data_IF_028982079048
#
_entry.id   IF_028982079048
#
_cell.length_a   1.000
_cell.length_b   1.000
_cell.length_c   1.000
_cell.angle_alpha   90.00
_cell.angle_beta   90.00
_cell.angle_gamma   90.00
#
_symmetry.space_group_name_H-M   'P 1'
#
loop_
_entity.id
_entity.type
_entity.pdbx_description
1 polymer ?
#
# COMPACT_ATOMS: atom_id res chain seq x y z
N UNK A 1 30.47 -25.56 15.69
CA UNK A 1 29.48 -24.54 14.22
C UNK A 1 29.35 -23.13 14.76
N UNK A 2 30.52 -22.40 13.83
CA UNK A 2 30.03 -20.79 13.98
C UNK A 2 28.77 -20.39 13.39
N UNK A 3 27.76 -20.03 14.37
CA UNK A 3 26.44 -19.41 13.95
C UNK A 3 27.05 -18.42 12.39
N UNK A 4 26.48 -18.44 11.45
CA UNK A 4 26.82 -17.34 10.59
C UNK A 4 26.22 -15.62 11.01
N UNK A 5 27.09 -14.96 11.03
CA UNK A 5 26.48 -13.85 11.22
C UNK A 5 25.49 -13.18 10.38
N UNK A 6 23.89 -12.37 11.12
CA UNK A 6 23.38 -11.87 10.07
C UNK A 6 23.99 -11.11 9.21
N UNK A 7 22.85 -10.88 8.11
CA UNK A 7 23.83 -9.76 6.82
C UNK A 7 23.47 -8.82 7.88
N UNK A 8 22.65 -8.65 8.67
CA UNK A 8 22.78 -7.29 9.36
C UNK A 8 24.07 -6.91 10.21
N UNK A 9 24.66 -7.63 10.65
CA UNK A 9 25.42 -8.02 11.76
C UNK A 9 27.06 -7.58 10.66
N UNK A 10 26.97 -8.12 9.78
CA UNK A 10 27.83 -7.95 8.35
C UNK A 10 27.77 -6.13 8.14
N UNK A 11 26.83 -6.14 7.40
CA UNK A 11 26.23 -4.62 7.00
C UNK A 11 26.70 -3.33 8.15
N UNK A 12 26.61 -3.70 9.78
CA UNK A 12 26.64 -2.57 10.65
C UNK A 12 28.51 -2.09 10.61
N UNK A 13 28.89 -2.98 10.52
CA UNK A 13 30.65 -3.03 10.58
C UNK A 13 30.95 -2.06 9.37
N UNK A 14 29.97 -2.55 8.08
CA UNK A 14 31.01 -1.62 6.79
C UNK A 14 29.51 -1.79 5.88
N UNK A 15 29.02 -0.63 4.99
CA UNK A 15 28.81 -0.49 4.09
C UNK A 15 29.19 -1.72 2.63
N UNK A 16 28.80 -2.85 2.91
CA UNK A 16 29.43 -3.85 2.00
C UNK A 16 28.41 -4.63 1.19
N UNK A 17 28.46 -3.92 -0.39
CA UNK A 17 27.92 -4.77 -1.63
C UNK A 17 27.73 -6.39 -0.88
N UNK A 18 27.05 -7.28 -0.41
CA UNK A 18 26.34 -8.16 -0.10
C UNK A 18 25.60 -8.92 -0.78
N UNK A 19 24.76 -8.66 -1.78
CA UNK A 19 23.67 -9.28 -2.27
C UNK A 19 24.27 -9.96 -3.89
N UNK A 20 23.05 -10.46 -4.20
CA UNK A 20 23.73 -10.58 -5.62
C UNK A 20 22.90 -9.66 -6.76
N UNK A 21 22.09 -8.75 -6.19
CA UNK A 21 22.06 -7.22 -6.87
C UNK A 21 21.50 -6.39 -6.12
N UNK A 22 21.18 -4.98 -6.64
CA UNK A 22 20.22 -4.11 -5.79
C UNK A 22 19.27 -4.37 -5.15
N UNK A 23 18.72 -4.14 -4.03
CA UNK A 23 18.02 -3.95 -3.52
C UNK A 23 17.66 -3.17 -3.02
N UNK A 24 15.86 -2.14 -2.73
CA UNK A 24 15.60 -0.83 -2.43
C UNK A 24 14.31 -1.45 -1.81
N UNK A 25 14.37 -0.47 -0.74
CA UNK A 25 13.21 -0.38 0.15
C UNK A 25 12.30 1.09 0.14
N UNK A 26 11.09 1.01 -0.02
CA UNK A 26 10.11 2.44 0.44
C UNK A 26 8.70 2.03 1.27
N UNK A 27 8.09 3.10 1.40
CA UNK A 27 7.48 3.15 2.15
C UNK A 27 5.96 4.26 2.16
N UNK A 28 4.76 3.41 1.77
CA UNK A 28 3.96 4.47 1.51
C UNK A 28 3.25 4.44 2.68
N UNK A 29 2.46 5.45 2.90
CA UNK A 29 1.36 5.41 3.98
C UNK A 29 0.05 4.94 3.95
N UNK A 30 -0.44 4.58 2.95
CA UNK A 30 -1.68 4.35 2.55
C UNK A 30 -1.86 4.07 1.11
N UNK A 31 -2.85 3.36 0.37
CA UNK A 31 -2.51 2.94 -1.26
C UNK A 31 -2.52 4.49 -2.18
N UNK A 32 -2.71 5.31 -1.77
CA UNK A 32 -2.63 6.10 -2.42
C UNK A 32 -0.88 6.53 -3.20
N UNK A 33 0.33 5.71 -2.90
CA UNK A 33 1.41 5.28 -3.40
C UNK A 33 2.21 6.87 -3.62
N UNK A 34 1.96 7.77 -2.72
CA UNK A 34 3.05 9.10 -2.73
C UNK A 34 4.05 8.82 -3.07
N UNK A 35 4.65 7.95 -2.44
CA UNK A 35 6.46 7.79 -3.10
C UNK A 35 6.49 6.72 -4.46
N UNK A 36 5.42 6.19 -4.68
CA UNK A 36 5.49 4.93 -5.82
C UNK A 36 6.22 3.92 -5.06
N UNK A 37 6.40 3.50 -4.00
CA UNK A 37 7.06 1.91 -3.19
C UNK A 37 6.37 0.74 -4.23
N UNK A 38 5.18 0.39 -4.51
CA UNK A 38 4.78 -0.91 -5.42
C UNK A 38 5.17 -0.93 -6.63
N UNK A 39 5.96 0.03 -7.71
CA UNK A 39 6.43 0.59 -8.58
C UNK A 39 8.09 0.66 -8.40
N UNK A 40 8.59 0.95 -7.71
CA UNK A 40 10.32 1.84 -7.26
C UNK A 40 11.34 0.83 -6.10
N UNK A 41 10.62 -0.29 -5.82
CA UNK A 41 11.15 -1.18 -4.41
C UNK A 41 11.49 -2.14 -4.81
N UNK A 42 12.20 -2.99 -4.20
CA UNK A 42 12.68 -4.40 -4.52
C UNK A 42 11.45 -4.92 -3.03
N UNK A 43 11.40 -4.43 -1.90
CA UNK A 43 10.23 -4.35 -1.02
C UNK A 43 9.66 -3.13 -0.68
N UNK A 44 8.14 -3.12 -0.72
CA UNK A 44 7.36 -2.00 -0.83
C UNK A 44 6.73 -2.40 0.55
N UNK A 45 6.68 -1.36 1.43
CA UNK A 45 5.68 -1.16 2.72
C UNK A 45 4.33 -0.19 2.38
N UNK A 46 3.41 -0.91 2.33
CA UNK A 46 1.87 0.49 2.03
C UNK A 46 0.90 -0.08 3.17
N UNK A 47 0.88 1.29 3.62
CA UNK A 47 0.17 1.43 5.21
C UNK A 47 -2.12 0.94 4.65
N UNK A 48 -2.38 0.67 5.26
CA UNK A 48 -3.63 0.14 5.54
C UNK A 48 -4.48 0.01 6.81
N UNK A 49 -5.63 -0.66 6.72
CA UNK A 49 -6.38 -0.53 8.06
C UNK A 49 -6.94 -1.92 8.05
N UNK A 50 -7.92 -2.33 9.17
CA UNK A 50 -8.36 -3.89 9.25
C UNK A 50 -9.70 -3.47 9.57
N UNK A 51 -10.00 -2.85 9.45
CA UNK A 51 -11.86 -2.05 10.92
C UNK A 51 -12.37 -1.18 9.84
N UNK A 52 -13.04 -0.67 10.57
CA UNK A 52 -14.29 0.13 9.68
C UNK A 52 -13.90 1.33 9.34
N UNK A 53 -14.19 2.13 8.29
CA UNK A 53 -14.17 3.28 7.89
C UNK A 53 -15.43 3.62 8.42
N UNK A 54 -14.46 5.07 9.57
CA UNK A 54 -15.15 6.33 10.14
C UNK A 54 -15.73 7.20 9.31
N UNK A 55 -16.87 7.35 9.82
CA UNK A 55 -18.58 7.56 8.75
C UNK A 55 -18.98 9.37 9.68
N UNK A 56 -18.41 10.32 9.52
CA UNK A 56 -19.26 11.49 9.99
C UNK A 56 -20.12 11.74 9.23
N UNK A 57 -21.66 11.59 9.47
CA UNK A 57 -22.75 11.93 8.61
C UNK A 57 -23.03 13.49 8.66
N UNK A 58 -22.64 14.13 9.41
CA UNK A 58 -23.01 15.89 9.18
C UNK A 58 -21.75 16.31 8.41
N UNK A 59 -21.04 16.14 8.35
CA UNK A 59 -20.01 15.83 7.07
C UNK A 59 -20.32 15.63 5.89
N UNK A 60 -20.82 14.36 5.61
CA UNK A 60 -21.41 13.43 4.71
C UNK A 60 -22.49 14.63 4.14
N UNK A 61 -23.37 15.29 4.91
CA UNK A 61 -24.65 16.12 4.30
C UNK A 61 -23.73 17.45 3.92
N UNK A 62 -23.19 18.09 5.00
CA UNK A 62 -22.00 19.08 4.07
C UNK A 62 -21.22 18.91 2.79
N UNK A 63 -20.58 17.77 2.23
CA UNK A 63 -21.00 17.53 1.20
C UNK A 63 -21.95 17.38 -0.09
N UNK A 64 -22.95 16.80 0.25
CA UNK A 64 -24.25 17.27 -0.58
C UNK A 64 -24.68 17.88 -0.54
N UNK A 65 -24.76 19.11 0.42
CA UNK A 65 -25.12 20.43 0.51
C UNK A 65 -24.22 21.72 0.09
N UNK A 66 -23.08 21.24 -0.79
CA UNK A 66 -22.12 21.77 -1.26
C UNK A 66 -21.54 22.44 -0.31
N UNK A 67 -21.47 22.51 1.04
CA UNK A 67 -20.23 23.24 2.42
C UNK A 67 -18.76 22.79 1.90
N UNK A 68 -19.23 21.35 1.61
CA UNK A 68 -17.54 21.30 1.58
C UNK A 68 -17.45 20.40 -0.03
N UNK A 69 -16.43 21.07 -0.63
CA UNK A 69 -15.64 20.90 -1.88
C UNK A 69 -15.65 19.19 -2.49
N UNK A 70 -15.66 18.57 -2.99
CA UNK A 70 -15.04 17.23 -3.68
C UNK A 70 -13.71 17.08 -3.80
N UNK A 71 -13.08 16.35 -2.86
CA UNK A 71 -11.50 15.85 -2.72
C UNK A 71 -10.80 17.16 -2.61
N UNK A 72 -11.44 17.84 -1.56
CA UNK A 72 -11.06 19.26 -1.14
C UNK A 72 -10.04 19.93 -1.99
N UNK A 73 -11.04 20.50 -3.38
CA UNK A 73 -11.11 21.40 -4.18
C UNK A 73 -10.33 21.05 -5.14
N UNK A 74 -9.56 19.77 -5.55
CA UNK A 74 -8.05 19.30 -6.48
C UNK A 74 -9.04 19.75 -7.75
N UNK A 75 -10.08 19.57 -7.70
CA UNK A 75 -10.93 20.12 -9.33
C UNK A 75 -11.79 21.41 -9.49
N UNK A 76 -11.33 22.51 -8.99
CA UNK A 76 -11.52 23.30 -8.95
C UNK A 76 -11.34 24.91 -10.02
N UNK A 77 -10.65 24.20 -10.46
CA UNK A 77 -10.07 24.77 -11.66
C UNK A 77 -10.79 24.66 -13.25
N UNK A 78 -12.13 23.44 -12.67
CA UNK A 78 -13.01 23.83 -13.64
C UNK A 78 -14.52 23.30 -13.34
N UNK A 79 -15.53 23.87 -14.19
CA UNK A 79 -16.90 23.79 -13.69
C UNK A 79 -17.14 21.87 -14.16
N UNK A 80 -17.59 21.41 -12.75
CA UNK A 80 -18.21 19.65 -12.77
C UNK A 80 -19.47 19.73 -12.94
N UNK A 81 -20.53 20.68 -12.26
CA UNK A 81 -21.04 21.09 -11.77
C UNK A 81 -21.50 20.47 -10.11
N UNK A 82 -22.63 20.45 -9.69
CA UNK A 82 -22.46 20.07 -8.45
C UNK A 82 -22.23 19.07 -7.72
N UNK A 83 -21.48 18.82 -6.49
CA UNK A 83 -21.09 17.41 -6.47
C UNK A 83 -22.62 16.16 -6.36
N UNK A 84 -22.27 15.23 -6.54
CA UNK A 84 -23.31 14.11 -6.24
C UNK A 84 -22.38 13.09 -6.21
N UNK A 85 -22.98 12.42 -4.77
CA UNK A 85 -22.25 11.31 -4.12
C UNK A 85 -22.62 10.13 -4.82
N UNK A 86 -23.65 9.90 -5.31
CA UNK A 86 -24.41 8.65 -5.89
C UNK A 86 -23.08 8.20 -7.44
N UNK A 87 -23.20 9.42 -8.44
CA UNK A 87 -21.87 9.38 -9.59
C UNK A 87 -20.78 9.63 -8.90
N UNK A 88 -20.18 10.29 -7.76
CA UNK A 88 -18.97 10.54 -7.89
C UNK A 88 -18.08 9.77 -6.93
N UNK A 89 -18.92 9.12 -5.58
CA UNK A 89 -18.54 8.24 -4.74
C UNK A 89 -19.34 6.81 -4.71
N UNK A 90 -20.27 7.08 -4.64
CA UNK A 90 -21.27 5.18 -4.64
C UNK A 90 -20.57 4.18 -5.90
N UNK A 91 -21.41 5.38 -7.16
CA UNK A 91 -20.88 4.45 -8.06
C UNK A 91 -19.81 4.61 -9.11
N UNK A 92 -18.72 4.88 -7.84
CA UNK A 92 -17.57 4.72 -8.37
C UNK A 92 -16.57 4.18 -7.51
N UNK A 93 -16.93 3.55 -6.42
CA UNK A 93 -16.46 2.40 -5.87
C UNK A 93 -16.18 0.87 -6.73
N UNK A 94 -14.92 0.75 -6.51
CA UNK A 94 -15.37 -0.66 -7.25
C UNK A 94 -15.73 -2.09 -6.93
N UNK A 95 -15.62 -2.08 -5.54
CA UNK A 95 -16.56 -3.25 -5.03
C UNK A 95 -18.08 -2.98 -5.37
N UNK A 96 -18.50 -1.85 -5.32
CA UNK A 96 -19.70 -1.56 -5.06
C UNK A 96 -20.32 -1.78 -3.61
N UNK A 97 -19.24 -1.77 -2.17
CA UNK A 97 -19.85 -1.56 -1.14
C UNK A 97 -20.54 -0.59 -0.26
N UNK A 98 -20.79 0.58 -0.93
CA UNK A 98 -21.41 1.38 -0.58
C UNK A 98 -22.76 1.91 -1.05
N UNK A 99 -23.79 2.54 0.34
CA UNK A 99 -25.25 2.47 -0.11
C UNK A 99 -25.01 3.64 0.34
N UNK A 100 -25.89 5.20 -0.34
CA UNK A 100 -26.78 6.22 0.06
C UNK A 100 -28.07 6.17 -0.31
N UNK A 101 -28.77 6.45 0.91
CA UNK A 101 -29.99 6.52 0.60
C UNK A 101 -30.83 7.78 0.48
N UNK A 102 -30.23 8.94 0.47
CA UNK A 102 -31.10 10.20 0.45
C UNK A 102 -30.51 11.13 1.77
N UNK A 103 -30.13 10.33 2.61
CA UNK A 103 -29.59 10.97 4.27
C UNK A 103 -28.67 10.24 4.62
N UNK A 104 -28.44 9.47 4.71
CA UNK A 104 -27.19 8.41 5.47
C UNK A 104 -26.09 7.62 4.28
N UNK A 105 -25.14 7.95 4.82
CA UNK A 105 -23.94 7.10 3.75
C UNK A 105 -23.51 5.37 4.54
N UNK A 106 -23.73 4.43 3.98
CA UNK A 106 -23.22 3.30 4.28
C UNK A 106 -22.42 2.20 4.01
N UNK A 107 -21.28 1.78 4.40
CA UNK A 107 -20.13 1.07 3.60
C UNK A 107 -20.35 -0.19 4.27
N UNK A 108 -20.52 -1.32 3.25
CA UNK A 108 -20.27 -2.76 4.09
C UNK A 108 -18.35 -2.98 3.99
N UNK A 109 -18.07 -2.52 5.14
CA UNK A 109 -16.42 -2.96 5.20
C UNK A 109 -15.94 -4.21 4.78
N UNK A 110 -16.48 -5.44 4.88
CA UNK A 110 -16.36 -6.60 4.45
C UNK A 110 -15.70 -6.80 3.20
N UNK A 111 -16.90 -6.19 2.68
CA UNK A 111 -16.10 -5.63 0.56
C UNK A 111 -15.80 -4.79 0.23
N UNK A 112 -15.10 -4.00 1.21
CA UNK A 112 -14.18 -2.72 1.12
C UNK A 112 -12.79 -3.51 0.72
N UNK A 113 -12.41 -2.98 -0.37
CA UNK A 113 -10.69 -3.36 -0.76
C UNK A 113 -9.68 -2.11 -0.32
N UNK A 114 -10.15 -0.80 0.35
CA UNK A 114 -9.48 -0.12 1.01
C UNK A 114 -8.90 0.87 0.00
N UNK A 115 -9.00 1.16 -1.32
CA UNK A 115 -8.53 1.87 -2.50
C UNK A 115 -8.50 3.48 -2.71
N UNK A 116 -9.23 3.78 -1.41
CA UNK A 116 -8.32 5.20 -1.15
C UNK A 116 -10.00 6.45 -1.56
N UNK A 117 -10.72 5.96 -2.88
CA UNK A 117 -11.16 6.22 -3.48
C UNK A 117 -11.92 7.70 -3.08
N UNK A 118 -13.34 6.94 -1.54
CA UNK A 118 -13.69 7.69 -1.77
C UNK A 118 -13.53 8.52 -0.08
N UNK A 119 -12.61 7.91 0.34
CA UNK A 119 -11.98 9.09 1.51
C UNK A 119 -10.98 10.23 1.00
N UNK A 120 -10.50 9.69 -0.35
CA UNK A 120 -9.89 10.71 -1.16
C UNK A 120 -10.91 11.77 -1.53
N UNK A 121 -12.25 11.77 -2.01
CA UNK A 121 -13.29 12.15 -2.36
C UNK A 121 -13.95 13.09 -1.40
N UNK A 122 -13.88 12.38 0.27
CA UNK A 122 -15.03 12.84 0.74
C UNK A 122 -14.07 13.14 2.45
N UNK A 123 -12.57 13.64 2.13
CA UNK A 123 -11.65 13.35 3.66
C UNK A 123 -12.39 14.06 4.85
N UNK A 124 -12.71 14.71 4.89
CA UNK A 124 -13.68 15.37 6.25
C UNK A 124 -14.77 14.82 6.83
N UNK A 125 -15.19 13.83 5.87
CA UNK A 125 -16.35 12.88 6.17
C UNK A 125 -16.05 11.13 6.23
N UNK A 126 -14.73 11.46 5.83
CA UNK A 126 -14.74 9.56 6.13
C UNK A 126 -12.99 9.67 5.97
N UNK A 127 -12.66 8.50 7.63
CA UNK A 127 -11.75 8.60 7.76
C UNK A 127 -11.04 6.97 7.80
N UNK A 128 -9.77 6.43 7.85
CA UNK A 128 -8.95 5.52 7.89
C UNK A 128 -9.81 4.64 9.30
N UNK A 129 -9.61 3.51 9.59
CA UNK A 129 -10.10 3.00 10.43
C UNK A 129 -8.63 3.09 11.61
N UNK A 130 -8.91 2.40 13.19
CA UNK A 130 -8.11 2.57 13.85
C UNK A 130 -7.56 1.48 14.09
N UNK A 131 -7.40 0.55 13.82
CA UNK A 131 -6.65 -0.71 13.01
C UNK A 131 -5.73 -0.78 12.18
N UNK A 132 -4.60 -0.17 12.25
CA UNK A 132 -3.98 0.22 11.13
C UNK A 132 -2.78 -0.85 11.51
N UNK A 133 -2.22 -0.64 9.73
CA UNK A 133 -0.55 -1.51 9.86
C UNK A 133 -0.47 -1.69 8.04
N UNK A 134 0.35 -2.69 7.60
CA UNK A 134 0.83 -2.39 6.54
C UNK A 134 0.21 -3.67 5.56
N UNK A 135 0.21 -3.41 3.96
CA UNK A 135 1.00 -4.63 2.93
C UNK A 135 2.45 -4.73 2.62
N UNK A 136 2.40 -5.48 2.69
CA UNK A 136 4.28 -5.95 2.10
C UNK A 136 4.15 -6.62 0.62
N UNK A 137 4.80 -5.60 -0.29
CA UNK A 137 4.49 -6.22 -2.12
C UNK A 137 6.25 -6.35 -1.86
N UNK A 138 6.33 -7.68 -2.92
CA UNK A 138 7.98 -7.58 -2.84
C UNK A 138 7.75 -7.51 -4.79
N UNK A 139 9.39 -7.39 -5.48
CA UNK A 139 9.53 -7.52 -6.97
C UNK A 139 9.45 -6.96 -7.97
N UNK A 140 9.60 -5.54 -7.11
CA UNK A 140 9.34 -4.66 -7.91
C UNK A 140 10.32 -4.17 -8.88
N UNK A 141 10.05 -3.75 -10.88
CA UNK A 141 11.69 -3.69 -11.06
C UNK A 141 11.24 -2.98 -12.33
N UNK A 142 12.38 -2.01 -13.12
CA UNK A 142 12.19 -1.50 -14.48
C UNK A 142 12.44 -3.02 -15.39
N UNK A 143 12.16 -2.65 -16.37
CA UNK A 143 12.34 -3.87 -17.76
C UNK A 143 13.75 -4.66 -17.72
N UNK A 144 15.08 -4.24 -17.17
CA UNK A 144 16.29 -5.26 -17.80
C UNK A 144 16.10 -6.24 -16.18
N UNK A 145 16.16 -7.45 -16.72
CA UNK A 145 16.55 -8.44 -18.48
C UNK A 145 15.18 -8.69 -18.46
N UNK A 146 14.32 -9.31 -17.27
CA UNK A 146 12.96 -10.19 -17.50
C UNK A 146 11.82 -9.48 -17.93
N UNK A 147 11.80 -7.97 -18.19
CA UNK A 147 10.37 -7.22 -18.01
C UNK A 147 10.07 -6.40 -17.02
N UNK A 148 9.56 -5.59 -16.64
CA UNK A 148 9.08 -4.71 -15.59
C UNK A 148 8.23 -5.33 -14.63
N UNK A 149 8.50 -5.45 -13.79
CA UNK A 149 7.53 -5.93 -12.58
C UNK A 149 6.88 -4.79 -11.30
N UNK A 150 5.51 -4.77 -10.58
CA UNK A 150 5.11 -3.94 -9.69
C UNK A 150 5.67 -5.12 -8.81
N UNK A 151 5.17 -4.55 -7.44
CA UNK A 151 5.12 -5.57 -6.15
C UNK A 151 3.95 -6.63 -6.47
N UNK A 152 4.25 -7.82 -6.28
CA UNK A 152 3.32 -8.38 -6.17
C UNK A 152 3.24 -8.80 -4.30
N UNK A 153 1.64 -8.91 -3.61
CA UNK A 153 1.17 -8.65 -2.27
C UNK A 153 1.89 -9.59 -1.92
N UNK A 154 2.93 -10.16 -0.81
CA UNK A 154 3.28 -11.21 0.09
C UNK A 154 2.67 -11.07 1.28
N UNK A 155 2.42 -10.24 1.71
CA UNK A 155 2.01 -10.33 3.21
C UNK A 155 0.83 -9.69 3.35
N UNK A 156 -0.53 -9.95 3.12
CA UNK A 156 -1.62 -8.84 3.03
C UNK A 156 -1.53 -7.91 4.44
N UNK A 157 -1.13 -8.29 5.48
CA UNK A 157 -1.27 -7.34 6.81
C UNK A 157 -0.19 -7.84 7.55
N UNK A 158 0.35 -6.44 8.36
CA UNK A 158 1.48 -6.74 9.21
C UNK A 158 0.91 -5.89 10.05
N UNK A 159 1.46 -5.98 11.23
CA UNK A 159 1.74 -4.65 12.46
C UNK A 159 3.06 -3.83 11.78
N UNK A 160 2.50 -2.44 11.85
CA UNK A 160 4.10 -1.55 11.96
C UNK A 160 4.39 -0.83 13.45
N UNK A 161 4.60 -1.57 14.42
CA UNK A 161 4.70 -0.54 15.81
C UNK A 161 6.88 -0.92 15.88
N UNK A 162 7.06 0.14 16.73
CA UNK A 162 8.09 0.51 16.92
C UNK A 162 8.79 -0.99 17.97
N UNK A 163 9.69 -1.59 17.60
CA UNK A 163 10.87 -1.22 16.79
C UNK A 163 10.62 -2.47 15.81
N UNK A 164 9.41 -2.82 14.82
CA UNK A 164 9.25 -3.30 13.66
C UNK A 164 10.03 -4.38 13.70
N UNK A 165 9.92 -5.71 14.37
CA UNK A 165 10.72 -6.91 14.62
C UNK A 165 10.10 -7.78 13.54
N UNK A 166 8.43 -7.52 13.17
CA UNK A 166 7.42 -8.39 12.31
C UNK A 166 7.93 -8.05 10.57
N UNK A 167 8.33 -6.54 10.26
CA UNK A 167 8.49 -6.25 9.09
C UNK A 167 9.95 -6.80 8.76
N UNK A 168 11.36 -6.24 9.66
CA UNK A 168 12.64 -6.84 9.57
C UNK A 168 12.60 -8.32 9.63
N UNK A 169 11.69 -9.43 10.19
CA UNK A 169 11.54 -10.56 10.22
C UNK A 169 11.83 -11.33 8.50
N UNK A 170 10.34 -10.80 8.21
CA UNK A 170 10.38 -10.54 6.23
C UNK A 170 11.33 -10.36 5.61
N UNK A 171 11.73 -9.31 6.41
CA UNK A 171 13.20 -8.69 5.32
C UNK A 171 14.17 -9.59 5.42
N UNK A 172 14.46 -10.08 7.04
CA UNK A 172 15.84 -10.77 6.86
C UNK A 172 15.46 -12.53 6.02
N UNK A 173 14.46 -12.94 6.57
CA UNK A 173 13.85 -13.79 5.43
C UNK A 173 14.05 -14.04 4.32
N UNK A 174 13.57 -13.06 3.18
CA UNK A 174 13.87 -12.89 1.88
C UNK A 174 15.35 -12.78 1.57
N UNK A 175 15.82 -11.95 2.19
CA UNK A 175 17.55 -11.86 2.12
C UNK A 175 18.41 -12.76 2.63
N UNK A 176 17.94 -13.72 3.17
CA UNK A 176 18.80 -14.88 3.34
C UNK A 176 18.37 -16.09 2.14
N UNK A 177 17.12 -15.62 1.68
CA UNK A 177 16.49 -17.17 0.64
C UNK A 177 17.34 -16.26 -0.96
N UNK A 178 17.02 -14.69 -1.19
CA UNK A 178 17.68 -14.41 -2.07
C UNK A 178 18.90 -14.27 -2.14
N UNK A 179 19.70 -14.26 -1.04
CA UNK A 179 21.51 -14.45 -1.01
C UNK A 179 21.68 -15.97 -1.63
N UNK A 180 21.46 -16.92 -1.28
CA UNK A 180 21.65 -18.41 -1.25
C UNK A 180 21.00 -18.69 -2.84
N UNK A 181 20.05 -18.08 -3.45
CA UNK A 181 19.57 -18.88 -4.54
C UNK A 181 19.44 -17.99 -5.46
N UNK A 182 19.51 -16.32 -5.58
CA UNK A 182 19.60 -15.45 -6.35
C UNK A 182 21.38 -15.45 -7.19
N UNK A 183 20.86 -15.77 -8.70
CA UNK A 183 21.80 -15.37 -9.71
C UNK A 183 22.84 -13.97 -9.66
N UNK A 184 24.33 -13.87 -9.87
CA UNK A 184 24.26 -13.21 -10.22
C UNK A 184 23.72 -11.56 -10.97
N UNK A 185 23.57 -10.56 -10.73
CA UNK A 185 22.89 -9.69 -11.06
C UNK A 185 21.77 -9.94 -11.28
N UNK A 186 20.79 -10.68 -10.71
CA UNK A 186 19.40 -11.34 -10.79
C UNK A 186 18.17 -10.37 -9.51
N UNK A 187 17.49 -9.52 -10.16
CA UNK A 187 16.85 -8.90 -8.74
C UNK A 187 15.94 -9.90 -8.24
N UNK A 188 15.28 -9.87 -7.08
CA UNK A 188 14.12 -10.33 -6.24
C UNK A 188 12.89 -10.51 -6.99
N UNK A 189 12.46 -9.94 -8.08
CA UNK A 189 11.57 -10.19 -8.71
C UNK A 189 11.56 -11.06 -10.02
N UNK A 190 12.82 -11.72 -10.04
CA UNK A 190 13.33 -12.24 -11.35
C UNK A 190 13.67 -13.51 -10.71
N UNK A 191 14.10 -13.84 -9.61
CA UNK A 191 14.12 -15.17 -8.44
C UNK A 191 13.04 -15.32 -8.54
N UNK A 192 11.92 -14.32 -7.83
CA UNK A 192 10.48 -15.36 -7.68
C UNK A 192 10.00 -15.33 -8.96
N UNK A 193 10.07 -14.82 -10.37
CA UNK A 193 9.57 -15.37 -10.96
C UNK A 193 10.48 -16.66 -11.67
N UNK A 194 11.40 -17.18 -11.41
CA UNK A 194 12.03 -18.25 -11.84
C UNK A 194 11.97 -19.49 -10.59
N UNK A 195 11.74 -19.18 -9.26
CA UNK A 195 11.79 -20.66 -8.71
C UNK A 195 10.35 -20.45 -7.69
N UNK A 196 9.51 -19.00 -8.40
CA UNK A 196 8.05 -19.50 -7.90
C UNK A 196 7.83 -18.90 -6.83
N UNK A 197 6.39 -18.07 -6.49
CA UNK A 197 6.05 -18.04 -5.25
C UNK A 197 5.36 -18.66 -3.84
N UNK A 198 5.62 -19.74 -3.94
CA UNK A 198 4.96 -20.78 -3.71
C UNK A 198 6.54 -21.25 -2.65
#
# INVERSE_FOLDING_TARGET
ARAAASVMDICRIRPCPAFPYKFKFKFDGCPNGCVAAMARSDFAVVGTWKDDIKIDQAAVKGYVGGEFAPNAGAHSGRDWGKFDIQDEVVGRCPTKCMKWDGSKLSINNKECTRCMHCINTMPRALHIGDERGASILVGAKAPVLDGAQMGSLLVPFIEVTQPYDEVKDVIEKIWDWWMEDGKNRERLGETIRRLSFQ
#
